data_IF_833502013163
#
_entry.id   IF_833502013163
#
_cell.length_a   1.000
_cell.length_b   1.000
_cell.length_c   1.000
_cell.angle_alpha   90.00
_cell.angle_beta   90.00
_cell.angle_gamma   90.00
#
_symmetry.space_group_name_H-M   'P 1'
#
loop_
_entity.id
_entity.type
_entity.pdbx_description
1 polymer ?
#
# COMPACT_ATOMS: atom_id res chain seq x y z
N UNK A 1 -6.83 -11.49 -28.45
CA UNK A 1 -6.00 -10.53 -27.03
C UNK A 1 -6.45 -10.51 -26.00
N UNK A 2 -5.96 -10.71 -24.85
CA UNK A 2 -6.22 -9.88 -23.57
C UNK A 2 -6.49 -8.76 -23.65
N UNK A 3 -7.66 -7.57 -23.25
CA UNK A 3 -7.60 -6.67 -22.90
C UNK A 3 -7.04 -6.23 -21.72
N UNK A 4 -6.06 -4.99 -22.21
CA UNK A 4 -4.75 -4.29 -21.40
C UNK A 4 -5.76 -3.65 -20.63
N UNK A 5 -5.81 -2.78 -19.70
CA UNK A 5 -6.37 -1.62 -19.17
C UNK A 5 -4.92 -1.19 -18.14
N UNK A 6 -4.60 0.33 -18.28
CA UNK A 6 -4.45 1.17 -17.77
C UNK A 6 -5.42 1.34 -16.02
N UNK A 7 -4.99 1.39 -14.40
CA UNK A 7 -5.68 2.10 -13.93
C UNK A 7 -5.15 2.94 -13.01
N UNK A 8 -5.87 4.24 -13.47
CA UNK A 8 -5.50 4.76 -12.52
C UNK A 8 -5.69 4.80 -10.86
N UNK A 9 -4.36 4.63 -9.98
CA UNK A 9 -5.14 3.86 -8.29
C UNK A 9 -4.82 5.07 -7.64
N UNK A 10 -3.52 6.72 -7.90
CA UNK A 10 -3.37 7.76 -7.21
C UNK A 10 -3.16 8.80 -8.24
N UNK A 11 -3.94 10.10 -7.60
CA UNK A 11 -3.33 11.30 -8.48
C UNK A 11 -5.30 12.00 -9.09
N UNK A 12 -5.24 12.86 -9.76
CA UNK A 12 -6.27 13.40 -10.34
C UNK A 12 -7.41 12.62 -10.88
N UNK A 13 -7.03 11.56 -11.35
CA UNK A 13 -7.89 10.70 -12.22
C UNK A 13 -8.23 9.31 -11.60
N UNK A 14 -7.68 9.07 -10.76
CA UNK A 14 -7.95 7.83 -9.40
C UNK A 14 -9.18 7.64 -9.53
N UNK A 15 -9.48 6.01 -10.38
CA UNK A 15 -10.75 5.14 -10.02
C UNK A 15 -10.94 4.77 -11.30
N UNK A 16 -10.21 5.92 -12.02
CA UNK A 16 -10.39 5.73 -13.78
C UNK A 16 -9.27 4.98 -14.26
N UNK A 17 -10.03 3.97 -15.83
CA UNK A 17 -9.53 2.65 -16.22
C UNK A 17 -9.34 3.49 -18.05
N UNK A 18 -8.01 2.91 -18.54
CA UNK A 18 -7.89 3.04 -19.73
C UNK A 18 -7.84 2.23 -20.32
N UNK A 19 -8.67 1.66 -21.60
CA UNK A 19 -8.11 0.23 -22.26
C UNK A 19 -7.39 1.14 -23.19
N UNK A 20 -6.07 0.19 -23.44
CA UNK A 20 -5.10 0.08 -23.65
C UNK A 20 -5.23 -1.05 -25.54
N UNK A 21 -5.22 -0.21 -26.57
CA UNK A 21 -5.36 -0.59 -27.63
C UNK A 21 -4.39 -1.29 -28.53
N UNK A 22 -3.64 -2.45 -29.20
CA UNK A 22 -3.06 -3.22 -29.63
C UNK A 22 -2.46 -2.15 -31.10
N UNK A 23 -3.01 -1.24 -31.30
CA UNK A 23 -2.73 -0.91 -32.94
C UNK A 23 -2.63 0.23 -32.72
N UNK A 24 -2.32 1.01 -31.55
CA UNK A 24 -2.45 2.10 -31.26
C UNK A 24 -1.44 2.52 -30.02
N UNK A 25 -0.89 3.82 -30.05
CA UNK A 25 0.26 4.15 -29.66
C UNK A 25 -0.52 4.97 -28.48
N UNK A 26 -0.25 5.30 -27.10
CA UNK A 26 -1.45 5.94 -25.90
C UNK A 26 -0.40 6.72 -25.36
N UNK A 27 -0.19 8.16 -25.98
CA UNK A 27 0.79 9.33 -24.90
C UNK A 27 -0.12 9.39 -23.97
N UNK A 28 1.05 9.66 -22.71
CA UNK A 28 0.15 10.25 -21.75
C UNK A 28 1.06 11.86 -20.92
N UNK A 29 0.30 12.64 -20.37
CA UNK A 29 0.75 13.80 -20.41
C UNK A 29 -0.49 15.19 -19.83
N UNK A 30 0.27 15.97 -19.85
CA UNK A 30 -0.63 17.56 -19.13
C UNK A 30 -1.40 17.80 -20.68
N UNK A 31 -0.39 17.75 -21.95
CA UNK A 31 -1.04 18.35 -23.10
C UNK A 31 -2.31 17.70 -23.52
N UNK A 32 -2.97 18.88 -24.31
CA UNK A 32 -4.41 18.66 -24.93
C UNK A 32 -4.10 17.55 -25.97
N UNK A 33 -3.00 17.11 -26.41
CA UNK A 33 -2.90 16.43 -27.64
C UNK A 33 -2.56 14.87 -27.14
N UNK A 34 -2.36 14.84 -25.52
CA UNK A 34 -1.53 13.81 -25.22
C UNK A 34 -3.15 12.97 -24.96
N UNK A 35 -3.46 11.24 -25.19
CA UNK A 35 -4.62 10.10 -24.93
C UNK A 35 -4.71 10.14 -24.19
N UNK A 36 -3.77 10.08 -22.66
CA UNK A 36 -4.82 9.95 -21.41
C UNK A 36 -3.79 11.53 -20.89
N UNK A 37 -4.89 12.25 -20.75
CA UNK A 37 -4.66 13.60 -20.27
C UNK A 37 -4.30 13.62 -18.88
N UNK A 38 -3.31 14.48 -18.20
CA UNK A 38 -2.70 14.45 -16.98
C UNK A 38 -3.11 15.73 -16.39
N UNK A 39 -3.58 16.35 -15.97
CA UNK A 39 -3.24 18.10 -15.88
C UNK A 39 -2.35 18.15 -14.09
N UNK A 40 -1.26 17.97 -13.91
CA UNK A 40 0.11 18.55 -13.24
C UNK A 40 0.96 19.19 -13.46
N UNK A 41 1.00 19.92 -13.16
CA UNK A 41 2.63 20.65 -13.08
C UNK A 41 3.84 19.79 -13.70
N UNK A 42 4.07 18.77 -12.72
CA UNK A 42 4.88 18.02 -12.94
C UNK A 42 4.99 17.22 -13.66
N UNK A 43 3.85 17.29 -14.59
CA UNK A 43 4.03 16.02 -16.13
C UNK A 43 4.32 17.07 -16.91
N UNK A 44 4.96 16.23 -17.83
CA UNK A 44 5.19 17.21 -19.87
C UNK A 44 4.10 17.20 -19.92
N UNK A 45 3.84 17.75 -21.59
CA UNK A 45 3.23 17.87 -22.11
C UNK A 45 2.93 16.67 -22.90
N UNK A 46 4.22 16.02 -22.98
CA UNK A 46 3.68 14.63 -23.52
C UNK A 46 5.31 13.85 -22.37
N UNK A 47 4.60 13.23 -21.42
CA UNK A 47 5.49 12.54 -21.24
C UNK A 47 6.08 11.42 -20.90
N UNK A 48 4.84 10.37 -21.28
CA UNK A 48 5.59 8.90 -21.71
C UNK A 48 4.45 8.63 -22.67
N UNK A 49 4.92 7.34 -23.66
CA UNK A 49 3.51 6.60 -24.68
C UNK A 49 4.13 5.48 -24.17
N UNK A 50 2.68 4.67 -24.24
CA UNK A 50 3.23 3.35 -24.28
C UNK A 50 2.38 2.59 -25.73
N UNK A 51 3.16 1.22 -26.19
CA UNK A 51 2.64 0.76 -27.49
C UNK A 51 2.96 -0.52 -27.11
N UNK A 52 2.66 -1.08 -28.34
CA UNK A 52 2.46 -2.65 -28.40
C UNK A 52 3.97 -2.91 -29.27
N UNK A 53 4.54 -4.03 -28.92
CA UNK A 53 5.90 -4.18 -29.80
C UNK A 53 6.00 -5.98 -29.63
N UNK A 54 5.86 -6.69 -30.34
CA UNK A 54 5.87 -7.94 -30.58
C UNK A 54 5.01 -8.22 -29.63
N UNK A 55 4.09 -8.37 -28.94
CA UNK A 55 2.80 -8.95 -27.87
C UNK A 55 3.34 -8.45 -26.47
N UNK A 56 4.47 -7.42 -26.67
CA UNK A 56 4.89 -6.54 -25.29
C UNK A 56 4.68 -5.06 -25.26
N UNK A 57 4.23 -4.89 -24.17
CA UNK A 57 3.42 -3.81 -23.73
C UNK A 57 4.78 -2.68 -23.85
N UNK A 58 5.02 -1.13 -24.16
CA UNK A 58 6.32 -1.28 -24.06
C UNK A 58 5.99 0.19 -23.38
N UNK A 59 6.46 0.69 -22.69
CA UNK A 59 6.63 2.01 -21.85
C UNK A 59 7.90 2.63 -22.71
N UNK A 60 7.83 4.40 -22.91
CA UNK A 60 9.29 5.08 -23.33
C UNK A 60 9.26 6.12 -22.54
N UNK A 61 9.91 7.14 -21.97
CA UNK A 61 10.11 8.16 -21.22
C UNK A 61 10.13 9.35 -22.07
N UNK A 62 9.16 10.28 -22.28
CA UNK A 62 9.00 11.53 -23.03
C UNK A 62 9.53 12.85 -21.97
N UNK A 63 9.76 12.70 -20.79
CA UNK A 63 9.45 13.79 -20.03
C UNK A 63 11.11 14.26 -19.32
N UNK A 64 10.90 15.25 -18.91
CA UNK A 64 11.86 15.86 -18.21
C UNK A 64 11.96 15.51 -16.94
N UNK A 65 11.01 15.03 -16.15
CA UNK A 65 11.08 14.49 -14.46
C UNK A 65 11.36 13.24 -14.51
N UNK A 66 10.99 12.59 -15.70
CA UNK A 66 11.18 11.04 -15.61
C UNK A 66 10.14 10.47 -15.50
N UNK A 67 9.89 9.12 -16.28
CA UNK A 67 8.98 7.80 -15.96
C UNK A 67 9.82 6.76 -15.05
N UNK A 68 8.72 6.45 -14.04
CA UNK A 68 9.09 5.20 -13.06
C UNK A 68 8.34 4.17 -13.22
N UNK A 69 8.98 2.68 -13.23
CA UNK A 69 8.38 1.39 -13.42
C UNK A 69 8.63 0.81 -12.11
N UNK A 70 7.82 0.40 -11.00
CA UNK A 70 7.99 -0.12 -9.76
C UNK A 70 9.20 0.29 -9.23
N UNK A 71 8.85 2.05 -9.19
CA UNK A 71 10.34 2.51 -8.44
C UNK A 71 11.55 3.33 -8.95
N UNK A 72 11.42 2.40 -10.33
CA UNK A 72 12.74 2.38 -11.16
C UNK A 72 12.72 3.51 -12.01
N UNK A 73 13.57 4.29 -12.06
CA UNK A 73 13.92 5.78 -13.51
C UNK A 73 13.90 4.70 -14.39
N UNK A 74 12.99 4.92 -15.28
CA UNK A 74 13.38 4.20 -16.79
C UNK A 74 13.42 5.70 -17.81
N UNK A 75 14.17 4.51 -19.32
CA UNK A 75 13.98 5.69 -20.21
C UNK A 75 12.86 4.47 -20.98
N UNK A 76 12.86 3.09 -21.24
CA UNK A 76 12.40 2.38 -21.75
C UNK A 76 12.16 1.08 -21.20
N UNK A 77 10.64 1.11 -20.87
CA UNK A 77 10.52 -0.80 -20.41
C UNK A 77 9.38 -1.48 -20.94
N UNK A 78 10.09 -2.51 -20.77
CA UNK A 78 8.16 -3.61 -20.70
C UNK A 78 7.67 -3.66 -19.95
N UNK A 79 6.16 -3.49 -19.73
CA UNK A 79 5.54 -3.43 -18.84
C UNK A 79 4.68 -5.22 -18.71
N UNK A 80 4.82 -5.37 -17.46
CA UNK A 80 3.86 -6.87 -16.70
C UNK A 80 2.63 -6.49 -16.80
N UNK A 81 1.84 -7.31 -16.29
CA UNK A 81 0.72 -7.22 -15.42
C UNK A 81 1.35 -6.96 -14.32
N UNK A 82 0.09 -6.11 -13.38
CA UNK A 82 0.63 -5.56 -11.88
C UNK A 82 1.46 -4.81 -11.94
N UNK A 83 2.33 -3.87 -12.81
CA UNK A 83 3.33 -3.22 -12.52
C UNK A 83 3.11 -1.79 -12.61
N UNK A 84 3.59 -1.02 -11.59
CA UNK A 84 2.88 0.81 -11.45
C UNK A 84 3.82 1.48 -11.97
N UNK A 85 3.41 2.37 -12.83
CA UNK A 85 3.58 3.50 -13.97
C UNK A 85 3.49 4.58 -13.15
N UNK A 86 4.48 5.38 -12.61
CA UNK A 86 5.06 6.59 -12.15
C UNK A 86 4.83 7.76 -12.97
N UNK A 87 4.58 8.80 -12.86
CA UNK A 87 3.96 10.01 -13.72
C UNK A 87 3.66 11.38 -13.10
N UNK A 88 4.32 12.04 -12.70
CA UNK A 88 4.35 13.38 -11.72
C UNK A 88 3.86 12.53 -10.53
N UNK A 89 2.82 12.71 -9.79
CA UNK A 89 2.14 12.15 -8.54
C UNK A 89 1.03 11.15 -9.24
N UNK A 90 0.70 10.62 -10.25
CA UNK A 90 0.19 10.15 -10.37
C UNK A 90 0.79 8.51 -10.49
N UNK A 91 -0.29 7.35 -10.02
CA UNK A 91 0.34 6.13 -10.45
C UNK A 91 -0.80 5.44 -11.47
N UNK A 92 -0.39 4.53 -12.16
CA UNK A 92 -1.07 3.43 -12.92
C UNK A 92 -0.60 2.25 -13.10
N UNK A 93 -1.89 1.34 -12.82
CA UNK A 93 -1.42 -0.34 -12.63
C UNK A 93 -1.52 -0.69 -13.85
N UNK A 94 -0.69 -1.50 -14.38
CA UNK A 94 -1.24 -2.29 -15.06
C UNK A 94 -1.97 -3.69 -15.14
N UNK A 95 -3.15 -4.00 -15.56
CA UNK A 95 -4.03 -4.78 -15.53
C UNK A 95 -4.40 -5.18 -16.67
N UNK A 96 -4.58 -6.89 -16.82
CA UNK A 96 -5.45 -7.67 -17.58
C UNK A 96 -6.02 -8.45 -17.03
N UNK A 97 -7.06 -8.62 -17.44
CA UNK A 97 -8.75 -8.71 -17.06
C UNK A 97 -8.67 -10.16 -17.36
N UNK A 98 -7.98 -11.10 -16.33
CA UNK A 98 -8.30 -12.74 -16.40
C UNK A 98 -10.07 -12.93 -16.87
N UNK A 99 -9.95 -13.61 -17.96
CA UNK A 99 -11.34 -13.82 -18.51
C UNK A 99 -11.83 -14.89 -17.60
N UNK A 100 -12.79 -14.32 -17.09
CA UNK A 100 -13.13 -15.64 -16.28
C UNK A 100 -13.53 -17.32 -16.72
N UNK A 101 -12.96 -18.18 -16.37
CA UNK A 101 -13.39 -19.32 -16.73
C UNK A 101 -14.48 -19.62 -17.17
N UNK A 102 -15.57 -19.60 -18.36
CA UNK A 102 -16.87 -20.24 -18.49
C UNK A 102 -17.30 -20.72 -17.53
N UNK A 103 -18.34 -20.69 -16.95
CA UNK A 103 -19.32 -21.36 -16.12
C UNK A 103 -19.59 -23.27 -16.74
N UNK A 104 -18.61 -23.87 -16.00
CA UNK A 104 -19.20 -25.38 -17.06
C UNK A 104 -20.49 -25.61 -16.44
N UNK A 105 -21.46 -25.71 -17.22
CA UNK A 105 -22.77 -26.04 -16.83
C UNK A 105 -22.90 -27.38 -16.77
N UNK A 106 -22.69 -28.19 -15.65
CA UNK A 106 -23.32 -29.47 -15.59
C UNK A 106 -24.73 -29.76 -16.54
N UNK A 107 -24.88 -30.63 -17.58
CA UNK A 107 -25.79 -31.23 -18.02
C UNK A 107 -26.87 -31.59 -16.75
N UNK A 108 -27.82 -31.31 -16.98
CA UNK A 108 -28.85 -32.37 -15.81
C UNK A 108 -30.24 -31.28 -15.82
N UNK A 109 -31.23 -32.49 -16.97
CA UNK A 109 -32.62 -31.82 -16.44
C UNK A 109 -33.70 -30.71 -17.04
N UNK A 110 -34.56 -31.49 -17.88
CA UNK A 110 -35.76 -30.53 -18.74
C UNK A 110 -36.68 -29.81 -17.55
N UNK A 111 -36.86 -28.74 -18.22
CA UNK A 111 -37.82 -28.15 -17.86
C UNK A 111 -38.10 -26.49 -18.75
N UNK A 112 -39.26 -26.29 -18.88
CA UNK A 112 -39.70 -25.60 -20.23
C UNK A 112 -39.14 -24.06 -20.02
N UNK A 113 -39.25 -23.39 -20.95
CA UNK A 113 -39.18 -22.54 -21.49
C UNK A 113 -39.94 -21.27 -21.26
N UNK A 114 -39.30 -20.00 -20.95
CA UNK A 114 -40.01 -18.72 -20.44
C UNK A 114 -39.66 -17.84 -20.73
N UNK A 115 -40.56 -17.53 -22.64
CA UNK A 115 -40.09 -16.18 -23.17
C UNK A 115 -40.19 -14.92 -22.59
N UNK A 116 -39.54 -14.26 -22.59
CA UNK A 116 -40.12 -12.54 -22.19
C UNK A 116 -39.79 -11.64 -23.28
N UNK A 117 -41.11 -11.23 -23.68
CA UNK A 117 -41.22 -10.30 -24.94
C UNK A 117 -40.80 -9.26 -24.61
N UNK A 118 -40.25 -7.93 -25.78
CA UNK A 118 -40.08 -6.75 -26.01
C UNK A 118 -40.79 -5.83 -25.00
N UNK A 119 -40.16 -5.21 -24.32
CA UNK A 119 -40.88 -4.01 -23.81
C UNK A 119 -39.98 -2.35 -24.62
N UNK A 120 -40.20 -2.28 -25.26
CA UNK A 120 -39.72 -0.66 -25.72
C UNK A 120 -40.06 0.38 -24.94
N UNK A 121 -38.88 0.76 -24.60
CA UNK A 121 -39.39 2.48 -23.50
C UNK A 121 -38.79 3.21 -24.31
N UNK A 122 -39.77 4.32 -25.07
CA UNK A 122 -39.37 5.32 -25.30
C UNK A 122 -39.38 6.78 -24.51
N UNK A 123 -38.24 7.28 -24.71
CA UNK A 123 -38.89 8.22 -23.85
C UNK A 123 -37.53 9.46 -22.98
N UNK A 124 -36.60 9.68 -23.94
CA UNK A 124 -34.79 10.94 -23.25
C UNK A 124 -35.60 12.07 -23.69
N UNK A 125 -36.23 12.67 -22.48
CA UNK A 125 -36.04 14.31 -23.06
C UNK A 125 -34.46 14.69 -22.59
N UNK A 126 -34.06 15.47 -23.72
CA UNK A 126 -32.46 16.41 -23.57
C UNK A 126 -32.63 17.62 -22.73
N UNK A 127 -31.76 17.73 -21.52
CA UNK A 127 -31.55 19.18 -21.28
C UNK A 127 -30.62 20.35 -21.53
N UNK A 128 -31.39 21.13 -21.37
CA UNK A 128 -31.03 22.59 -21.88
C UNK A 128 -29.58 22.98 -21.59
N UNK A 129 -29.17 23.38 -22.56
CA UNK A 129 -27.60 23.55 -22.49
C UNK A 129 -28.03 25.55 -21.40
N UNK A 130 -27.30 25.30 -20.32
CA UNK A 130 -27.36 26.58 -19.23
C UNK A 130 -25.86 27.21 -19.83
N UNK A 131 -25.21 28.03 -20.39
CA UNK A 131 -24.52 28.90 -20.46
C UNK A 131 -23.88 29.67 -19.11
N UNK A 132 -23.48 29.57 -17.94
CA UNK A 132 -22.58 30.16 -17.16
C UNK A 132 -21.28 30.68 -17.34
N UNK A 133 -21.46 32.19 -16.82
CA UNK A 133 -20.13 32.93 -17.65
C UNK A 133 -18.51 32.66 -16.90
N UNK A 134 -17.76 31.97 -17.42
CA UNK A 134 -16.46 31.74 -17.00
C UNK A 134 -15.59 33.06 -16.14
N UNK A 135 -15.66 33.23 -14.63
CA UNK A 135 -14.83 33.93 -13.88
C UNK A 135 -13.33 33.92 -13.70
N UNK A 136 -12.60 34.27 -14.18
CA UNK A 136 -11.18 34.37 -14.28
C UNK A 136 -10.91 34.37 -12.73
N UNK A 137 -9.95 33.07 -12.64
CA UNK A 137 -9.32 32.90 -11.19
C UNK A 137 -7.94 33.91 -11.02
N UNK A 138 -8.62 34.56 -10.12
CA UNK A 138 -7.27 35.16 -9.39
C UNK A 138 -6.44 34.42 -8.79
N UNK A 139 -4.55 34.99 -8.90
CA UNK A 139 -3.54 34.38 -8.71
C UNK A 139 -3.81 33.91 -7.11
N UNK A 140 -4.02 33.01 -6.45
CA UNK A 140 -3.87 32.54 -4.98
C UNK A 140 -2.34 32.08 -4.56
N UNK A 141 -1.71 32.62 -3.96
CA UNK A 141 -0.42 32.47 -4.01
C UNK A 141 -0.17 30.83 -3.53
N UNK A 142 0.85 29.87 -4.02
CA UNK A 142 1.56 28.51 -4.22
C UNK A 142 1.54 28.62 -2.63
N UNK A 143 1.14 27.94 -1.86
CA UNK A 143 1.74 26.56 -1.15
C UNK A 143 1.07 25.46 -1.49
N UNK A 144 1.46 24.76 -2.72
CA UNK A 144 0.50 23.50 -3.32
C UNK A 144 1.27 22.77 -1.99
N UNK A 145 0.22 22.19 -1.19
CA UNK A 145 0.71 20.73 -0.22
C UNK A 145 0.20 19.63 -0.78
N UNK A 146 0.76 19.09 -1.42
CA UNK A 146 0.42 18.23 -2.49
C UNK A 146 0.10 16.76 -1.70
N UNK A 147 -1.70 16.70 -1.14
CA UNK A 147 -2.40 15.92 -0.83
C UNK A 147 -2.83 14.97 -2.14
N UNK A 148 -2.60 13.24 -1.63
CA UNK A 148 -2.92 12.13 -2.61
C UNK A 148 -3.38 11.10 -1.52
N UNK A 149 -4.27 10.43 -2.04
CA UNK A 149 -4.84 9.49 -1.23
C UNK A 149 -5.27 7.83 -1.89
N UNK A 150 -5.21 6.86 -1.63
CA UNK A 150 -5.62 5.75 -2.09
C UNK A 150 -5.80 4.55 -1.37
N UNK A 151 -5.77 3.22 -1.80
CA UNK A 151 -6.04 2.40 -1.53
C UNK A 151 -4.86 1.07 -1.69
N UNK A 152 -4.57 -0.01 -0.22
CA UNK A 152 -3.19 -0.24 0.16
C UNK A 152 -3.48 -2.17 -0.86
N UNK A 153 -4.78 -2.05 -1.19
CA UNK A 153 -5.18 -3.29 -1.83
C UNK A 153 -5.24 -3.17 -3.57
N UNK A 154 -4.97 -1.48 -3.58
CA UNK A 154 -4.06 -1.16 -5.26
C UNK A 154 -3.10 -1.40 -5.62
N UNK A 155 -1.90 -0.70 -4.58
CA UNK A 155 -0.67 -0.37 -4.51
C UNK A 155 0.07 -1.15 -2.89
N UNK A 156 1.07 -1.30 -2.95
CA UNK A 156 1.68 -1.74 -1.71
C UNK A 156 2.31 -0.81 -0.87
N UNK A 157 2.45 -1.10 0.68
CA UNK A 157 2.92 -0.11 1.31
C UNK A 157 3.94 0.46 0.82
N UNK A 158 4.55 -1.00 0.57
CA UNK A 158 6.45 -0.60 0.25
C UNK A 158 6.90 0.11 -1.42
N UNK A 159 5.98 -0.32 -1.85
CA UNK A 159 5.90 0.54 -3.56
C UNK A 159 5.80 1.73 -3.37
N UNK A 160 4.60 2.49 -2.57
CA UNK A 160 4.40 3.76 -2.33
C UNK A 160 5.65 4.47 -1.44
N UNK A 161 6.34 3.76 -0.20
CA UNK A 161 7.22 4.50 0.47
C UNK A 161 8.84 4.47 -0.62
N UNK A 162 8.85 3.34 -1.19
CA UNK A 162 9.97 3.54 -2.32
C UNK A 162 9.77 4.65 -2.94
N UNK A 163 8.62 5.09 -3.70
CA UNK A 163 7.87 6.31 -4.53
C UNK A 163 8.31 7.35 -3.95
N UNK A 164 7.71 7.45 -3.03
CA UNK A 164 7.86 8.82 -2.04
C UNK A 164 9.75 9.08 -1.86
N UNK A 165 10.17 7.76 -1.69
CA UNK A 165 11.76 7.94 -1.02
C UNK A 165 12.39 8.59 -2.59
N UNK A 166 12.50 7.70 -3.29
CA UNK A 166 12.82 8.24 -4.96
C UNK A 166 12.62 9.01 -4.86
N UNK A 167 11.43 9.98 -5.02
CA UNK A 167 11.19 11.39 -5.26
C UNK A 167 11.25 12.20 -4.18
N UNK A 168 12.20 11.99 -3.34
CA UNK A 168 12.36 12.79 -2.14
C UNK A 168 11.84 13.47 -1.48
N UNK A 169 10.28 13.47 -1.39
CA UNK A 169 9.29 13.83 -0.66
C UNK A 169 9.17 14.22 0.98
N UNK A 170 8.25 15.18 1.36
CA UNK A 170 8.61 15.15 2.58
C UNK A 170 7.07 15.00 2.90
N UNK A 171 6.69 14.83 3.82
CA UNK A 171 5.25 14.68 4.43
C UNK A 171 5.03 13.62 5.03
N UNK A 172 3.52 13.79 5.70
CA UNK A 172 3.27 12.33 6.55
C UNK A 172 2.06 11.12 6.15
N UNK A 173 2.60 10.14 5.48
CA UNK A 173 1.64 9.46 5.38
C UNK A 173 1.01 8.78 5.92
N UNK A 174 -0.41 8.93 5.95
CA UNK A 174 -1.51 7.92 7.06
C UNK A 174 -2.10 6.86 6.09
N UNK A 175 -1.88 5.94 7.01
CA UNK A 175 -2.59 4.35 6.88
C UNK A 175 -3.45 3.99 8.06
N UNK A 176 -4.90 3.40 7.50
CA UNK A 176 -5.99 3.05 7.90
C UNK A 176 -6.33 1.67 7.59
N UNK A 177 -6.42 1.10 8.57
CA UNK A 177 -6.63 -0.28 8.14
C UNK A 177 -7.57 -1.16 9.34
N UNK A 178 -8.98 -1.15 8.99
CA UNK A 178 -9.88 -1.75 9.99
C UNK A 178 -10.17 -0.88 10.84
N UNK A 179 -10.03 -0.81 12.24
CA UNK A 179 -10.04 0.64 13.49
C UNK A 179 -8.82 0.79 13.67
N UNK A 180 -7.25 0.28 12.88
CA UNK A 180 -6.10 1.10 13.35
C UNK A 180 -5.46 2.28 12.58
N UNK A 181 -5.19 2.90 12.71
CA UNK A 181 -4.74 3.86 12.35
C UNK A 181 -2.56 3.83 12.46
N UNK A 182 -1.78 4.24 11.23
CA UNK A 182 -0.99 4.53 11.35
C UNK A 182 -0.15 5.37 10.79
N UNK A 183 0.87 6.40 11.33
CA UNK A 183 1.63 7.35 10.62
C UNK A 183 3.11 7.56 10.16
N UNK A 184 3.51 7.83 9.43
CA UNK A 184 5.14 7.09 8.65
C UNK A 184 5.38 8.77 8.03
N UNK A 185 5.84 9.28 9.07
CA UNK A 185 6.82 10.53 8.53
C UNK A 185 8.08 10.90 8.02
N UNK A 186 7.94 11.20 6.27
CA UNK A 186 8.65 11.14 6.06
C UNK A 186 9.11 12.74 5.90
N UNK A 187 11.04 12.80 5.51
CA UNK A 187 11.85 14.21 5.22
C UNK A 187 12.83 14.23 4.20
N UNK A 188 12.24 14.31 2.89
CA UNK A 188 13.27 14.59 1.74
C UNK A 188 13.08 12.90 1.78
N UNK A 189 12.66 11.98 1.24
CA UNK A 189 12.64 10.92 0.80
C UNK A 189 12.59 9.75 1.95
N UNK A 190 13.53 10.51 3.34
CA UNK A 190 13.52 9.59 4.48
C UNK A 190 12.57 9.36 4.87
N UNK A 191 12.68 8.08 5.83
CA UNK A 191 11.88 7.88 6.70
C UNK A 191 12.65 8.10 8.08
N UNK A 192 11.58 8.93 9.11
CA UNK A 192 12.13 9.58 10.20
C UNK A 192 11.29 9.10 11.40
N UNK A 193 10.36 8.66 11.30
CA UNK A 193 9.42 8.25 12.79
C UNK A 193 8.19 7.36 11.73
N UNK A 194 7.74 6.71 12.56
CA UNK A 194 6.49 6.14 12.44
C UNK A 194 5.79 5.78 13.97
N UNK A 195 4.35 5.82 14.37
CA UNK A 195 3.41 5.64 15.19
C UNK A 195 2.30 4.87 14.86
N UNK A 196 1.49 4.59 15.84
CA UNK A 196 0.44 3.41 15.43
C UNK A 196 -0.59 4.12 16.35
N UNK A 197 -1.85 4.55 16.41
CA UNK A 197 -3.32 4.53 17.20
C UNK A 197 -2.60 5.59 17.81
N UNK A 198 -2.03 6.74 17.63
CA UNK A 198 -1.34 8.42 18.21
C UNK A 198 -0.83 7.69 19.24
N UNK A 199 -0.16 6.38 19.94
CA UNK A 199 0.42 5.96 21.01
C UNK A 199 1.99 6.71 20.38
N UNK A 200 2.79 7.37 21.34
CA UNK A 200 4.02 7.75 21.45
C UNK A 200 5.18 6.48 21.45
N UNK A 201 5.63 5.79 20.45
CA UNK A 201 6.43 4.77 20.04
C UNK A 201 7.57 4.99 21.19
N UNK A 202 7.42 3.21 21.91
CA UNK A 202 9.22 2.77 22.21
C UNK A 202 10.45 2.93 21.36
N UNK A 203 9.93 2.41 20.29
CA UNK A 203 10.77 2.11 19.15
C UNK A 203 10.29 2.29 17.48
N UNK A 204 10.31 3.87 17.06
CA UNK A 204 9.88 4.08 15.79
C UNK A 204 9.99 3.04 14.60
N UNK A 205 11.13 2.38 14.99
CA UNK A 205 11.27 1.73 13.80
C UNK A 205 10.88 0.02 13.46
N UNK A 206 10.31 -0.88 15.18
CA UNK A 206 9.90 -1.56 15.17
C UNK A 206 8.21 -1.08 14.51
N UNK A 207 7.57 0.34 15.04
CA UNK A 207 5.91 0.53 14.53
C UNK A 207 5.98 0.68 12.67
N UNK A 208 7.41 1.18 12.44
CA UNK A 208 7.19 1.21 10.77
C UNK A 208 7.31 -0.37 10.20
N UNK A 209 8.07 -1.04 10.60
CA UNK A 209 8.06 -2.77 10.30
C UNK A 209 6.27 -3.34 10.50
N UNK A 210 5.78 -3.09 11.83
CA UNK A 210 4.19 -3.55 12.11
C UNK A 210 3.50 -2.86 10.99
N UNK A 211 3.80 -1.46 10.39
CA UNK A 211 2.75 -1.13 9.29
C UNK A 211 2.97 -1.55 7.97
N UNK A 212 4.34 -2.27 7.85
CA UNK A 212 4.72 -2.67 6.14
C UNK A 212 3.70 -4.16 6.33
N UNK A 213 3.17 -4.37 7.36
CA UNK A 213 2.14 -5.95 7.34
C UNK A 213 0.69 -5.61 6.99
N UNK A 214 0.69 -4.59 6.86
CA UNK A 214 -0.71 -3.75 6.76
C UNK A 214 -1.15 -4.28 4.71
N UNK A 215 -1.92 -5.12 4.06
CA UNK A 215 -1.55 -5.76 2.94
C UNK A 215 -3.76 -5.15 2.97
N UNK A 216 -3.97 -4.33 3.21
CA UNK A 216 -5.40 -3.90 3.12
C UNK A 216 -5.86 -2.38 4.01
N UNK A 217 -6.59 -1.63 3.30
CA UNK A 217 -7.10 -0.50 3.42
C UNK A 217 -6.60 0.97 2.99
N UNK A 218 -7.16 2.29 3.84
CA UNK A 218 -6.59 3.57 2.88
C UNK A 218 -5.36 4.30 3.12
N UNK A 219 -4.92 5.01 2.52
CA UNK A 219 -3.71 5.73 3.07
C UNK A 219 -3.92 6.95 1.82
N UNK A 220 -3.38 8.23 2.75
CA UNK A 220 -2.95 9.41 2.44
C UNK A 220 -2.02 10.19 3.31
N UNK A 221 -1.91 10.85 1.88
CA UNK A 221 -0.30 11.80 2.24
C UNK A 221 -0.92 13.06 2.45
N UNK A 222 -0.32 13.68 3.12
CA UNK A 222 -0.14 15.14 3.60
C UNK A 222 0.90 15.93 3.86
N UNK A 223 1.15 17.08 4.00
CA UNK A 223 2.01 17.90 4.53
C UNK A 223 2.61 17.20 5.83
N UNK A 224 4.59 17.44 5.69
CA UNK A 224 4.92 17.41 7.35
C UNK A 224 4.04 18.27 8.25
N UNK A 225 3.60 17.67 9.64
CA UNK A 225 3.24 18.49 10.39
C UNK A 225 4.48 19.06 10.99
N UNK A 226 4.88 20.45 11.51
CA UNK A 226 5.71 21.11 12.38
C UNK A 226 5.62 20.66 14.05
N UNK A 227 6.70 18.94 14.27
CA UNK A 227 6.43 18.27 14.83
C UNK A 227 8.11 17.97 15.62
N UNK A 228 8.60 17.66 16.88
CA UNK A 228 9.41 17.06 17.03
C UNK A 228 9.68 15.60 17.54
N UNK A 229 10.30 15.49 17.07
CA UNK A 229 10.58 13.63 17.04
C UNK A 229 11.51 13.29 17.97
N UNK A 230 10.98 12.72 19.27
CA UNK A 230 12.18 12.65 20.49
C UNK A 230 13.29 11.67 20.05
N UNK A 231 12.73 10.50 19.16
CA UNK A 231 13.57 9.61 18.82
C UNK A 231 13.28 9.24 17.19
N UNK A 232 14.38 9.46 16.71
CA UNK A 232 14.39 9.52 15.13
C UNK A 232 14.82 8.61 14.36
N UNK A 233 14.49 7.80 13.08
CA UNK A 233 14.96 7.17 12.37
C UNK A 233 16.15 7.43 11.59
N UNK A 234 17.47 6.81 11.50
CA UNK A 234 18.33 7.23 10.98
C UNK A 234 18.88 6.50 9.72
N UNK A 235 17.78 5.30 9.55
CA UNK A 235 18.78 4.76 8.38
C UNK A 235 18.44 5.31 7.05
N UNK A 236 18.73 4.72 6.50
CA UNK A 236 17.88 4.86 4.65
C UNK A 236 16.91 3.91 4.82
N UNK A 237 15.79 4.64 3.87
CA UNK A 237 14.74 4.21 3.33
C UNK A 237 14.82 2.84 3.22
N UNK A 238 16.09 2.64 1.97
CA UNK A 238 15.87 1.41 1.04
C UNK A 238 16.29 0.26 2.52
N UNK A 239 17.24 0.69 3.39
CA UNK A 239 17.84 -0.59 4.22
C UNK A 239 16.67 -0.80 5.16
N UNK A 240 15.97 0.19 5.95
CA UNK A 240 14.67 -0.05 6.34
C UNK A 240 13.70 -1.00 5.79
N UNK A 241 13.36 -0.76 4.26
CA UNK A 241 12.52 -1.56 3.62
C UNK A 241 13.23 -3.00 3.24
N UNK A 242 14.39 -3.38 3.43
CA UNK A 242 14.79 -4.76 3.59
C UNK A 242 15.12 -5.11 4.37
N UNK A 243 15.07 -4.54 5.58
CA UNK A 243 15.37 -5.23 6.69
C UNK A 243 13.74 -5.64 7.49
N UNK A 244 12.66 -4.85 7.21
CA UNK A 244 11.61 -5.02 7.07
C UNK A 244 11.14 -6.27 6.52
N UNK A 245 11.26 -6.08 5.02
CA UNK A 245 10.47 -7.46 4.15
C UNK A 245 11.56 -8.72 4.95
N UNK A 246 12.74 -9.06 5.54
CA UNK A 246 13.28 -10.10 5.50
C UNK A 246 12.64 -10.24 7.30
N UNK A 247 12.41 -9.39 7.91
CA UNK A 247 11.87 -9.85 9.56
C UNK A 247 10.33 -10.44 9.07
N UNK A 248 9.79 -9.41 8.15
CA UNK A 248 8.32 -10.06 7.78
C UNK A 248 8.07 -11.49 7.43
N UNK A 249 8.95 -12.11 6.55
CA UNK A 249 9.36 -13.33 6.22
C UNK A 249 9.62 -14.53 7.14
N UNK A 250 10.44 -14.03 8.21
CA UNK A 250 10.72 -14.48 9.05
C UNK A 250 9.39 -14.75 10.04
N UNK A 251 9.14 -13.84 10.25
CA UNK A 251 7.60 -13.56 11.38
C UNK A 251 6.35 -14.85 10.86
N UNK A 252 6.15 -14.99 9.04
CA UNK A 252 5.38 -15.93 8.52
C UNK A 252 5.76 -16.65 8.82
N UNK A 253 7.51 -17.51 8.66
CA UNK A 253 7.52 -18.58 8.60
C UNK A 253 7.44 -19.33 9.96
N UNK A 254 7.01 -18.33 11.28
CA UNK A 254 7.01 -18.66 12.32
C UNK A 254 5.27 -19.73 12.11
N UNK A 255 5.26 -19.37 11.37
CA UNK A 255 3.51 -19.97 10.97
C UNK A 255 2.17 -19.45 11.19
N UNK A 256 1.04 -19.50 11.24
CA UNK A 256 -0.27 -18.80 11.85
C UNK A 256 -0.73 -18.71 12.79
N UNK A 257 -0.08 -20.04 13.97
CA UNK A 257 -0.71 -19.56 15.38
C UNK A 257 0.14 -18.90 16.27
N UNK A 258 0.51 -17.29 15.60
CA UNK A 258 1.46 -16.31 16.87
C UNK A 258 -0.01 -15.77 17.37
N UNK A 259 0.52 -15.09 18.40
CA UNK A 259 -0.85 -14.28 18.79
C UNK A 259 -0.85 -12.55 18.64
N UNK A 260 -1.82 -12.43 18.45
CA UNK A 260 -2.38 -10.84 17.58
C UNK A 260 -1.37 -9.77 18.74
N UNK A 261 -1.59 -8.61 18.41
CA UNK A 261 -0.52 -7.84 19.20
C UNK A 261 -1.53 -7.24 20.14
N UNK A 262 -3.06 -7.26 19.92
CA UNK A 262 -3.93 -7.10 21.11
C UNK A 262 -4.28 -8.05 21.84
N UNK A 263 -3.66 -9.45 21.95
CA UNK A 263 -3.68 -10.43 22.39
C UNK A 263 -3.40 -10.43 23.98
N UNK A 264 -3.82 -10.29 24.53
CA UNK A 264 -3.28 -10.45 26.14
C UNK A 264 -2.75 -12.25 26.50
N UNK A 265 -1.60 -12.02 27.30
CA UNK A 265 -0.57 -13.24 27.19
C UNK A 265 -0.03 -13.29 29.05
N UNK A 266 -0.82 -14.49 29.61
CA UNK A 266 -0.13 -14.79 30.45
C UNK A 266 0.62 -15.65 31.23
N UNK A 267 1.11 -16.12 32.34
CA UNK A 267 2.14 -17.00 32.71
C UNK A 267 1.23 -18.24 33.45
N UNK A 268 1.19 -19.53 33.02
CA UNK A 268 0.78 -20.49 33.23
C UNK A 268 0.81 -21.08 34.97
N UNK A 269 -0.77 -20.93 35.66
CA UNK A 269 -0.30 -21.02 37.25
C UNK A 269 -1.44 -22.72 36.94
N UNK A 270 -0.86 -23.55 37.68
CA UNK A 270 0.64 -23.59 37.79
C UNK A 270 1.69 -23.97 37.13
N UNK A 271 3.09 -23.61 37.36
CA UNK A 271 4.04 -23.71 36.17
C UNK A 271 3.90 -25.34 35.94
N UNK A 272 4.51 -25.59 34.08
CA UNK A 272 4.26 -27.57 34.04
C UNK A 272 5.97 -27.79 34.25
N UNK A 273 6.48 -26.96 34.71
CA UNK A 273 7.96 -27.70 34.69
C UNK A 273 8.80 -26.48 36.14
N UNK A 274 9.83 -26.57 35.98
CA UNK A 274 10.44 -26.14 37.30
C UNK A 274 11.31 -25.05 36.68
N UNK A 275 11.45 -23.15 37.34
CA UNK A 275 11.98 -21.95 36.46
C UNK A 275 13.06 -22.95 35.78
N UNK A 276 14.10 -23.51 36.56
CA UNK A 276 15.44 -23.67 36.05
C UNK A 276 15.83 -24.29 35.33
N UNK A 277 14.52 -25.25 34.31
CA UNK A 277 14.65 -25.67 33.22
C UNK A 277 14.64 -24.56 31.60
N UNK A 278 14.74 -23.35 32.39
CA UNK A 278 14.41 -22.27 31.68
C UNK A 278 15.73 -21.87 31.38
N UNK A 279 15.88 -21.16 30.17
CA UNK A 279 17.27 -20.44 29.79
C UNK A 279 17.21 -19.11 30.30
N UNK A 280 18.40 -18.47 30.58
CA UNK A 280 17.94 -16.65 30.88
C UNK A 280 17.61 -15.91 30.49
N UNK A 281 17.46 -16.12 29.16
CA UNK A 281 16.69 -15.59 28.11
C UNK A 281 15.38 -15.58 27.90
N UNK A 282 14.95 -16.79 28.23
CA UNK A 282 13.08 -17.12 28.61
C UNK A 282 12.96 -16.58 29.94
N UNK A 283 13.50 -16.89 31.10
CA UNK A 283 13.33 -16.13 32.27
C UNK A 283 13.15 -14.39 32.21
N UNK A 284 13.63 -14.05 31.34
CA UNK A 284 14.10 -12.26 31.41
C UNK A 284 12.52 -12.16 30.28
N UNK A 285 12.51 -12.99 29.74
CA UNK A 285 10.91 -12.94 28.50
C UNK A 285 9.83 -13.13 29.21
N UNK A 286 9.99 -13.73 30.54
CA UNK A 286 8.70 -14.39 31.40
C UNK A 286 8.95 -13.19 32.38
N UNK A 287 9.60 -12.41 32.88
CA UNK A 287 9.55 -11.33 33.07
C UNK A 287 8.99 -10.07 32.63
N UNK A 288 9.17 -9.91 31.44
CA UNK A 288 8.81 -8.65 30.77
C UNK A 288 6.91 -8.89 30.34
N UNK A 289 6.50 -10.52 30.40
CA UNK A 289 5.41 -10.62 30.03
C UNK A 289 4.81 -10.46 31.50
N UNK A 290 5.34 -10.93 32.61
CA UNK A 290 4.67 -10.45 33.72
C UNK A 290 4.48 -8.83 33.87
N UNK A 291 5.22 -8.22 33.64
CA UNK A 291 4.66 -6.65 33.52
C UNK A 291 4.07 -6.57 32.65
N UNK A 292 3.89 -6.63 31.29
CA UNK A 292 3.22 -6.25 29.88
C UNK A 292 2.32 -7.41 29.62
N UNK A 293 0.83 -7.11 29.59
CA UNK A 293 -0.01 -8.47 29.16
C UNK A 293 -0.04 -8.38 27.74
N UNK A 294 -0.16 -6.96 27.35
CA UNK A 294 -0.66 -7.28 26.03
C UNK A 294 0.79 -7.67 24.78
N UNK A 295 0.64 -8.37 24.12
CA UNK A 295 1.11 -8.89 23.08
C UNK A 295 2.47 -7.80 22.34
N UNK A 296 1.54 -6.34 22.13
CA UNK A 296 1.95 -5.02 21.30
C UNK A 296 3.08 -4.67 22.74
N UNK A 297 2.58 -4.27 23.90
CA UNK A 297 3.70 -3.51 24.86
C UNK A 297 5.14 -4.77 25.27
N UNK A 298 4.70 -5.89 25.37
CA UNK A 298 6.17 -6.99 25.50
C UNK A 298 6.99 -6.83 24.02
N UNK A 299 6.44 -6.81 22.87
CA UNK A 299 7.39 -6.54 21.90
C UNK A 299 7.92 -4.83 22.10
N UNK A 300 7.09 -4.47 22.34
CA UNK A 300 7.56 -2.89 22.52
C UNK A 300 8.58 -2.35 23.42
N UNK A 301 9.07 -3.32 24.63
CA UNK A 301 9.99 -3.58 25.65
C UNK A 301 11.08 -4.41 25.23
N UNK A 302 10.65 -5.31 24.74
CA UNK A 302 11.69 -6.36 24.44
C UNK A 302 12.92 -5.33 23.64
N UNK A 303 14.34 -5.59 24.22
CA UNK A 303 15.35 -5.46 23.23
C UNK A 303 15.98 -5.84 21.90
N UNK A 304 15.33 -6.98 21.44
CA UNK A 304 15.65 -7.59 20.22
C UNK A 304 14.41 -6.81 19.29
N UNK A 305 14.30 -7.59 18.04
CA UNK A 305 13.27 -7.44 17.31
C UNK A 305 12.01 -7.91 17.47
N UNK A 306 11.12 -7.68 16.67
CA UNK A 306 9.59 -8.31 16.49
C UNK A 306 9.75 -10.07 16.57
N UNK A 307 10.37 -10.68 15.38
CA UNK A 307 11.06 -11.96 15.17
C UNK A 307 11.31 -12.47 16.32
N UNK A 308 12.24 -12.11 16.79
CA UNK A 308 13.17 -12.75 18.59
C UNK A 308 11.64 -12.91 19.04
N UNK A 309 11.49 -11.47 19.87
CA UNK A 309 10.54 -11.71 20.64
C UNK A 309 9.13 -12.89 20.22
N UNK A 310 8.66 -12.71 18.89
CA UNK A 310 7.62 -13.73 18.55
C UNK A 310 8.08 -14.98 18.86
N UNK A 311 9.45 -15.61 18.62
CA UNK A 311 10.29 -16.65 19.02
C UNK A 311 10.27 -17.39 19.94
N UNK A 312 9.96 -16.12 21.01
CA UNK A 312 10.33 -16.43 22.52
C UNK A 312 8.72 -16.87 22.97
N UNK A 313 7.74 -16.04 22.51
CA UNK A 313 6.02 -16.18 22.99
C UNK A 313 5.90 -17.36 22.25
N UNK A 314 6.39 -18.19 20.88
CA UNK A 314 5.96 -19.46 20.39
C UNK A 314 6.73 -20.60 21.50
N UNK A 315 7.71 -20.64 21.61
CA UNK A 315 8.71 -21.25 22.07
C UNK A 315 7.96 -21.84 23.43
N UNK A 316 8.11 -20.82 24.45
CA UNK A 316 7.21 -20.33 25.57
C UNK A 316 5.90 -21.15 25.54
N UNK A 317 5.02 -20.67 25.15
CA UNK A 317 3.39 -21.15 24.96
C UNK A 317 3.68 -23.14 24.20
N UNK A 318 4.67 -23.36 23.09
CA UNK A 318 4.56 -24.60 23.04
C UNK A 318 5.35 -25.41 24.15
N UNK A 319 5.87 -25.07 24.95
CA UNK A 319 6.35 -25.61 26.63
C UNK A 319 5.14 -25.36 27.34
N UNK A 320 4.28 -24.49 26.87
CA UNK A 320 2.91 -24.14 28.39
C UNK A 320 3.44 -23.44 29.56
N UNK A 321 4.67 -22.66 29.57
CA UNK A 321 4.78 -21.48 30.61
C UNK A 321 3.88 -20.46 30.26
N UNK A 322 3.46 -19.87 29.06
CA UNK A 322 2.67 -19.03 28.82
C UNK A 322 1.07 -19.65 27.87
N UNK A 323 -0.26 -18.37 28.10
CA UNK A 323 -0.92 -18.84 27.42
C UNK A 323 -1.15 -17.41 26.72
N UNK A 324 -2.44 -17.15 25.89
CA UNK A 324 -2.57 -16.11 24.89
C UNK A 324 -4.16 -16.20 24.89
N UNK A 325 -4.80 -15.43 25.38
CA UNK A 325 -6.22 -14.84 25.27
C UNK A 325 -6.36 -14.36 23.99
N UNK A 326 -7.59 -14.58 23.40
CA UNK A 326 -8.07 -13.81 22.26
C UNK A 326 -8.77 -12.67 22.46
#
# INVERSE_FOLDING_TARGET
>A
MAEVILKCISGPLQGREFPLDSDREVVIGRGDDANLQIVEDTISRKHARIFFRNDEIVIEDLSKNGTYVNGRLIQKAVLLPSDLVYIGQSVLKVTIPRHAPAPVFARAGNGPAISFEDTVITGIPTPARLVAPFNKPQPVGSSTTEHFRGALGDIALTDLLQLLSTSRKSGMLVVRSADMQGKIFIEKGKIIYATMDEVEPVNPQKVFYRLLRWGNGNFEFDSLPHRNFPTRINESTDHLLLEAMHELDEINNLGPDLPSLHAEVEVVSPLPAPLRSLAAGDLDFIQLVMRHKLVRDILDHYTGNDFEGYTYLKSLMGRRFLTATL
#
